data_IF_885748182035
#
_entry.id   IF_885748182035
#
_cell.length_a   1.000
_cell.length_b   1.000
_cell.length_c   1.000
_cell.angle_alpha   90.00
_cell.angle_beta   90.00
_cell.angle_gamma   90.00
#
_symmetry.space_group_name_H-M   'P 1'
#
loop_
_entity.id
_entity.type
_entity.pdbx_description
1 polymer ?
#
# COMPACT_ATOMS: atom_id res chain seq x y z
N UNK A 1 -11.27 -0.95 -7.26
CA UNK A 1 -11.24 -1.01 -5.76
C UNK A 1 -12.05 -0.14 -5.04
N UNK A 2 -11.50 1.00 -5.45
CA UNK A 2 -12.07 2.55 -4.59
C UNK A 2 -12.51 3.81 -5.42
N UNK A 3 -13.55 4.31 -4.77
CA UNK A 3 -14.25 5.42 -5.46
C UNK A 3 -13.39 6.75 -5.25
N UNK A 4 -12.15 6.91 -4.32
CA UNK A 4 -11.25 7.98 -3.99
C UNK A 4 -11.83 8.78 -2.70
N UNK A 5 -12.70 8.51 -2.30
CA UNK A 5 -13.31 8.92 -0.76
C UNK A 5 -13.18 7.97 0.12
N UNK A 6 -13.40 8.30 1.49
CA UNK A 6 -13.00 7.41 2.49
C UNK A 6 -14.10 8.05 3.67
N UNK A 7 -14.83 6.57 3.77
CA UNK A 7 -15.96 7.17 4.88
C UNK A 7 -15.55 7.10 6.27
N UNK A 8 -14.82 5.39 6.41
CA UNK A 8 -14.02 4.95 7.33
C UNK A 8 -12.79 5.06 7.66
N UNK A 9 -11.74 5.04 8.83
CA UNK A 9 -10.55 4.08 8.44
C UNK A 9 -10.15 2.68 9.19
N UNK A 10 -9.33 1.94 8.29
CA UNK A 10 -8.93 0.68 8.52
C UNK A 10 -7.64 0.77 9.30
N UNK A 11 -7.42 -0.38 10.22
CA UNK A 11 -6.10 -0.89 11.12
C UNK A 11 -5.66 -1.56 12.02
N UNK A 12 -4.70 -2.13 12.22
CA UNK A 12 -4.30 -2.90 13.54
C UNK A 12 -4.05 -1.84 14.63
N UNK A 13 -4.23 -2.50 15.79
CA UNK A 13 -3.55 -2.15 16.99
C UNK A 13 -2.43 -3.23 17.62
N UNK A 14 -1.16 -3.29 16.43
CA UNK A 14 -1.02 -4.69 17.11
C UNK A 14 0.48 -3.97 15.96
N UNK A 15 1.75 -4.12 17.00
CA UNK A 15 2.91 -3.63 16.80
C UNK A 15 3.67 -4.95 15.85
N UNK A 16 4.46 -4.86 14.73
CA UNK A 16 4.45 -6.16 14.01
C UNK A 16 3.16 -6.81 13.34
N UNK A 17 2.48 -6.17 13.28
CA UNK A 17 1.11 -6.65 12.47
C UNK A 17 1.11 -6.27 10.94
N UNK A 18 0.81 -6.74 10.25
CA UNK A 18 0.90 -6.49 8.51
C UNK A 18 -0.54 -6.25 8.05
N UNK A 19 -0.52 -5.26 7.24
CA UNK A 19 -1.81 -5.99 6.92
C UNK A 19 -1.91 -5.81 4.68
N UNK A 20 -2.18 -6.91 4.12
CA UNK A 20 -2.00 -6.95 2.54
C UNK A 20 -3.31 -7.03 2.06
N UNK A 21 -3.34 -6.12 0.90
CA UNK A 21 -4.44 -6.43 -0.27
C UNK A 21 -4.09 -7.22 -1.44
N UNK A 22 -4.95 -7.87 -1.88
CA UNK A 22 -4.69 -8.46 -3.00
C UNK A 22 -4.65 -7.89 -4.71
N UNK A 23 -4.40 -7.72 -5.07
CA UNK A 23 -4.10 -7.90 -6.89
C UNK A 23 -4.02 -8.64 -7.34
N UNK A 24 -4.24 -8.27 -8.88
CA UNK A 24 -3.99 -9.18 -10.22
C UNK A 24 -3.89 -8.29 -10.92
N UNK A 25 -2.28 -8.53 -11.97
CA UNK A 25 -2.00 -8.46 -12.96
C UNK A 25 -1.69 -9.29 -13.80
N UNK A 26 -2.97 -9.36 -15.66
CA UNK A 26 -2.78 -9.95 -16.33
C UNK A 26 -1.03 -10.09 -17.26
N UNK A 27 -0.19 -9.67 -17.05
CA UNK A 27 0.81 -9.58 -17.31
C UNK A 27 2.05 -9.37 -16.31
N UNK A 28 3.29 -10.03 -17.20
CA UNK A 28 4.38 -10.31 -15.85
C UNK A 28 4.80 -8.13 -16.15
N UNK A 29 5.14 -7.11 -14.67
CA UNK A 29 5.36 -6.10 -14.82
C UNK A 29 6.14 -6.26 -13.38
N UNK A 30 6.64 -4.68 -13.58
CA UNK A 30 7.44 -4.01 -12.29
C UNK A 30 6.62 -3.64 -11.41
N UNK A 31 6.69 -3.47 -10.18
CA UNK A 31 5.84 -2.85 -9.37
C UNK A 31 6.96 -1.77 -8.58
N UNK A 32 6.72 -0.16 -8.60
CA UNK A 32 7.71 0.51 -8.10
C UNK A 32 7.24 1.16 -7.06
N UNK A 33 6.56 0.76 -6.36
CA UNK A 33 5.34 1.01 -4.60
C UNK A 33 4.43 1.24 -4.88
N UNK A 34 3.35 1.91 -3.89
CA UNK A 34 2.14 2.53 -4.38
C UNK A 34 1.58 3.75 -3.80
N UNK A 35 0.65 4.00 -3.66
CA UNK A 35 -0.47 4.91 -3.48
C UNK A 35 -1.41 4.65 -2.35
N UNK A 36 -1.03 5.12 -1.35
CA UNK A 36 -1.88 4.88 0.06
C UNK A 36 -2.39 6.23 0.43
N UNK A 37 -3.50 6.19 0.40
CA UNK A 37 -4.54 6.99 1.67
C UNK A 37 -4.78 7.03 3.10
N UNK A 38 -4.27 7.72 3.84
CA UNK A 38 -4.38 7.68 5.16
C UNK A 38 -5.59 8.45 5.96
N UNK A 39 -6.47 8.12 6.78
CA UNK A 39 -7.51 9.02 7.13
C UNK A 39 -7.09 9.64 8.39
N UNK A 40 -7.68 10.72 8.70
CA UNK A 40 -7.18 11.57 9.68
C UNK A 40 -7.80 11.16 10.69
N UNK A 41 -8.84 10.64 11.19
CA UNK A 41 -9.76 10.07 11.83
C UNK A 41 -9.31 10.04 13.20
N UNK A 42 -9.58 10.46 14.44
CA UNK A 42 -9.43 10.47 16.06
C UNK A 42 -7.92 10.97 16.49
N UNK A 43 -6.69 10.11 15.76
CA UNK A 43 -5.55 10.82 16.20
C UNK A 43 -4.90 10.53 14.78
N UNK A 44 -3.33 11.39 14.79
CA UNK A 44 -2.72 11.56 13.08
C UNK A 44 -1.80 10.38 13.66
N UNK A 45 -1.22 8.91 13.16
CA UNK A 45 -0.06 8.64 13.38
C UNK A 45 1.05 9.31 12.57
N UNK A 46 1.33 9.98 12.62
CA UNK A 46 2.52 10.87 11.65
C UNK A 46 4.15 10.39 12.19
N UNK A 47 4.10 9.92 13.28
CA UNK A 47 5.39 9.28 14.13
C UNK A 47 5.50 8.09 14.01
N UNK A 48 4.63 7.36 13.54
CA UNK A 48 4.75 6.13 13.76
C UNK A 48 4.82 5.14 11.96
N UNK A 49 6.13 4.77 12.18
CA UNK A 49 6.81 4.38 11.28
C UNK A 49 6.01 2.73 10.28
N UNK A 50 5.98 2.66 9.25
CA UNK A 50 5.36 1.55 8.41
C UNK A 50 6.47 1.25 7.34
N UNK A 51 6.58 -0.03 6.64
CA UNK A 51 7.60 -0.83 5.74
C UNK A 51 6.67 -1.18 5.01
N UNK A 52 6.86 -0.65 3.61
CA UNK A 52 5.82 -1.27 2.56
C UNK A 52 6.64 -2.42 2.22
N UNK A 53 5.49 -3.48 2.01
CA UNK A 53 5.74 -4.59 1.88
C UNK A 53 4.88 -5.44 0.51
N UNK A 54 5.47 -6.46 -0.79
CA UNK A 54 5.17 -6.82 -1.53
C UNK A 54 4.84 -8.53 -1.21
N UNK A 55 4.22 -9.27 -1.70
CA UNK A 55 4.19 -10.69 -1.34
C UNK A 55 3.48 -11.69 -2.66
N UNK A 56 4.09 -12.84 -3.03
CA UNK A 56 3.28 -13.52 -3.89
C UNK A 56 2.39 -14.52 -3.65
N UNK A 57 1.02 -15.01 -4.40
CA UNK A 57 -0.01 -15.67 -3.89
C UNK A 57 0.14 -17.28 -3.63
N UNK A 58 0.46 -17.32 -3.01
CA UNK A 58 -0.07 -18.85 -2.39
C UNK A 58 -1.19 -19.38 -2.12
N UNK A 59 -1.82 -20.32 -2.96
CA UNK A 59 -2.95 -20.64 -2.74
C UNK A 59 -4.36 -19.88 -2.41
N UNK A 60 -4.22 -18.12 -2.67
CA UNK A 60 -5.14 -17.35 -2.39
C UNK A 60 -4.61 -16.44 -1.19
N UNK A 61 -3.45 -17.05 -0.02
CA UNK A 61 -3.36 -16.17 0.68
C UNK A 61 -1.64 -15.41 0.37
N UNK A 62 -1.78 -14.55 0.83
CA UNK A 62 -0.16 -13.73 1.55
C UNK A 62 1.07 -14.94 1.33
N UNK A 63 1.90 -15.32 0.65
CA UNK A 63 2.84 -15.79 0.87
C UNK A 63 4.62 -15.73 0.90
N UNK A 64 5.00 -15.74 -0.02
CA UNK A 64 6.68 -15.34 0.10
C UNK A 64 6.87 -13.71 -0.02
N UNK A 65 7.71 -12.86 0.83
CA UNK A 65 7.67 -11.60 0.78
C UNK A 65 8.90 -11.49 -0.40
N UNK A 66 8.42 -10.66 -1.49
CA UNK A 66 9.10 -9.96 -2.77
C UNK A 66 10.55 -8.98 -2.51
N UNK A 67 9.49 -7.98 -1.62
CA UNK A 67 10.26 -7.28 -1.64
C UNK A 67 11.98 -7.11 -0.93
N UNK A 68 12.66 -6.60 -1.66
CA UNK A 68 14.34 -6.76 -0.71
C UNK A 68 14.36 -6.64 0.58
N UNK A 69 15.48 -7.25 1.14
CA UNK A 69 16.15 -6.99 2.07
C UNK A 69 16.10 -5.57 2.80
N UNK A 70 16.68 -5.07 1.70
CA UNK A 70 16.78 -3.06 2.08
C UNK A 70 15.55 -2.59 2.45
N UNK A 71 14.67 -2.88 1.74
CA UNK A 71 13.06 -2.55 2.00
C UNK A 71 12.61 -2.60 3.35
N UNK A 72 12.74 -3.95 4.04
CA UNK A 72 13.10 -3.95 5.60
C UNK A 72 13.51 -2.98 6.69
N UNK A 73 14.68 -2.04 6.06
CA UNK A 73 15.05 -0.71 6.74
C UNK A 73 14.41 0.62 6.06
N UNK A 74 13.78 0.24 4.87
CA UNK A 74 13.27 1.65 4.13
C UNK A 74 12.09 2.18 5.14
N UNK A 75 11.89 2.72 6.26
CA UNK A 75 10.67 3.08 7.10
C UNK A 75 10.26 4.36 6.48
N UNK A 76 8.99 4.52 6.26
CA UNK A 76 8.31 5.28 6.36
C UNK A 76 7.05 6.02 6.93
N UNK A 77 6.52 7.28 6.60
CA UNK A 77 5.23 7.82 7.75
C UNK A 77 4.44 7.97 7.52
N UNK A 78 3.09 7.76 7.71
CA UNK A 78 2.18 8.30 7.26
C UNK A 78 1.86 9.56 7.28
N UNK A 79 1.25 10.05 5.93
CA UNK A 79 1.00 11.42 5.52
C UNK A 79 -0.56 11.49 5.44
N UNK A 80 -1.18 12.53 6.25
CA UNK A 80 -2.75 12.89 6.26
C UNK A 80 -2.78 13.83 5.70
N UNK A 81 -3.95 13.97 4.99
CA UNK A 81 -4.08 15.59 4.30
C UNK A 81 -5.38 15.72 5.42
N UNK A 82 -5.79 17.17 5.76
CA UNK A 82 -6.97 18.16 6.33
C UNK A 82 -8.19 17.64 5.39
N UNK A 83 -8.13 17.55 3.94
CA UNK A 83 -9.72 17.15 3.46
C UNK A 83 -9.15 17.06 1.98
N UNK A 84 -10.38 16.51 1.18
CA UNK A 84 -10.31 16.50 -0.11
C UNK A 84 -10.35 14.84 -0.75
N UNK A 85 -10.79 14.32 -1.42
CA UNK A 85 -11.10 13.03 -2.34
C UNK A 85 -9.63 12.73 -3.15
N UNK A 86 -9.31 11.66 -2.73
CA UNK A 86 -7.81 11.24 -4.02
C UNK A 86 -6.76 11.49 -3.30
N UNK A 87 -6.35 12.48 -1.98
CA UNK A 87 -5.31 12.39 -1.35
C UNK A 87 -4.40 11.31 -1.28
N UNK A 88 -4.09 10.77 -2.56
CA UNK A 88 -2.90 9.50 -1.89
C UNK A 88 -1.62 10.24 -1.85
N UNK A 89 -0.96 9.50 -1.31
CA UNK A 89 1.23 9.62 -1.15
C UNK A 89 1.60 8.55 -1.61
N UNK A 90 2.21 8.87 -2.77
CA UNK A 90 3.54 7.96 -3.24
C UNK A 90 4.07 7.62 -2.36
N UNK A 91 4.36 6.39 -2.21
CA UNK A 91 5.22 5.77 -1.37
C UNK A 91 6.53 4.42 -1.81
N UNK A 92 7.56 4.66 -2.32
CA UNK A 92 8.80 4.04 -3.16
C UNK A 92 8.63 2.75 -2.55
N UNK A 93 8.86 1.69 -3.53
CA UNK A 93 9.91 0.19 -3.08
C UNK A 93 11.17 1.08 -3.47
N UNK A 94 12.29 0.55 -2.26
CA UNK A 94 13.97 1.31 -2.60
C UNK A 94 14.04 0.59 -3.99
N UNK A 95 13.97 -0.91 -3.77
CA UNK A 95 13.93 -1.76 -5.12
C UNK A 95 12.95 -2.19 -5.46
N UNK A 96 12.73 -1.94 -7.48
CA UNK A 96 11.89 -2.48 -8.11
C UNK A 96 11.46 -4.17 -7.78
N UNK A 97 9.84 -4.02 -7.64
CA UNK A 97 9.52 -5.71 -7.16
C UNK A 97 9.09 -6.06 -8.90
N UNK A 98 9.92 -7.45 -9.03
CA UNK A 98 9.57 -8.07 -10.36
C UNK A 98 7.63 -9.07 -10.00
N UNK A 99 6.98 -8.79 -10.32
CA UNK A 99 5.64 -9.71 -10.47
C UNK A 99 5.52 -10.50 -11.52
N UNK A 100 4.96 -11.79 -11.34
CA UNK A 100 4.46 -12.11 -12.30
C UNK A 100 3.61 -12.42 -12.77
N UNK A 101 2.71 -12.10 -13.94
CA UNK A 101 1.77 -12.22 -14.09
C UNK A 101 0.59 -13.23 -13.05
N UNK A 102 -0.79 -12.76 -12.36
CA UNK A 102 -1.43 -13.52 -11.47
C UNK A 102 -1.87 -12.51 -10.50
N UNK A 103 -2.11 -13.24 -9.55
CA UNK A 103 -2.66 -12.80 -8.14
C UNK A 103 -0.90 -12.48 -7.43
N UNK A 104 -0.77 -10.93 -6.72
CA UNK A 104 0.32 -10.60 -5.78
C UNK A 104 -0.72 -10.06 -4.42
N UNK A 105 -0.21 -9.07 -3.69
CA UNK A 105 -0.62 -8.71 -2.57
C UNK A 105 1.00 -7.10 -2.38
N UNK A 106 0.15 -6.32 -1.67
CA UNK A 106 0.68 -5.11 -0.86
C UNK A 106 0.19 -4.78 -0.44
N UNK A 107 1.14 -4.54 0.87
CA UNK A 107 0.69 -3.67 2.54
C UNK A 107 1.56 -3.38 2.90
N UNK A 108 1.14 -3.25 4.44
CA UNK A 108 2.81 -2.86 5.37
C UNK A 108 3.00 -3.84 6.20
N UNK A 109 4.19 -3.65 6.78
CA UNK A 109 4.46 -4.12 8.43
C UNK A 109 5.00 -3.40 9.14
N UNK A 110 3.32 -2.67 10.35
CA UNK A 110 3.49 -1.66 11.03
C UNK A 110 4.31 -2.08 12.48
N UNK A 111 5.44 -0.76 12.40
CA UNK A 111 5.92 -0.73 13.70
C UNK A 111 5.56 -0.33 15.13
N UNK A 112 4.49 -0.16 15.48
CA UNK A 112 4.14 0.83 16.42
C UNK A 112 2.70 -0.32 17.22
N UNK A 113 2.12 -0.36 18.06
CA UNK A 113 0.44 -0.32 18.59
C UNK A 113 -0.24 0.71 18.17
N UNK A 114 -0.20 1.40 17.22
CA UNK A 114 -0.72 2.33 16.75
C UNK A 114 -1.38 2.44 15.40
N UNK A 115 -2.38 2.61 15.49
CA UNK A 115 -2.87 2.21 13.62
C UNK A 115 -2.73 3.26 13.27
N UNK A 116 -2.35 2.58 12.28
CA UNK A 116 -2.16 3.64 10.66
C UNK A 116 -3.21 4.66 9.99
N UNK A 117 -4.44 4.11 10.55
CA UNK A 117 -5.27 4.66 9.67
C UNK A 117 -5.88 4.14 8.34
N UNK A 118 -5.55 3.48 7.76
CA UNK A 118 -5.69 3.32 6.04
C UNK A 118 -6.84 3.83 6.01
N UNK A 119 -7.51 4.73 4.92
CA UNK A 119 -8.86 4.76 4.00
C UNK A 119 -9.39 3.95 4.11
N UNK A 120 -10.40 4.10 4.33
CA UNK A 120 -11.59 2.33 4.03
C UNK A 120 -12.55 3.68 3.04
N UNK A 121 -13.03 3.19 1.83
CA UNK A 121 -14.08 3.38 0.79
C UNK A 121 -15.11 2.61 1.51
N UNK A 122 -16.41 2.84 2.05
CA UNK A 122 -17.19 1.89 1.99
C UNK A 122 -18.72 2.08 1.16
N UNK A 123 -18.61 3.01 0.25
CA UNK A 123 -18.89 2.81 -1.25
C UNK A 123 -18.95 2.02 -2.23
N UNK A 124 -17.62 1.42 -1.96
CA UNK A 124 -17.15 0.05 -3.14
C UNK A 124 -16.99 -1.47 -2.00
N UNK A 125 -17.64 -2.60 -2.34
CA UNK A 125 -17.18 -3.37 -1.94
C UNK A 125 -16.40 -4.34 -2.46
N UNK A 126 -15.29 -3.69 -2.89
CA UNK A 126 -14.65 -4.63 -3.98
C UNK A 126 -13.82 -6.01 -2.98
N UNK A 127 -13.66 -5.43 -1.63
CA UNK A 127 -12.33 -5.99 -1.06
C UNK A 127 -12.60 -7.44 -0.01
N UNK A 128 -13.92 -7.28 0.01
CA UNK A 128 -14.66 -8.81 0.99
C UNK A 128 -13.61 -10.02 1.17
N UNK A 129 -12.88 -9.92 -0.45
CA UNK A 129 -11.82 -11.82 -0.08
C UNK A 129 -10.94 -10.81 -0.68
N UNK A 130 -10.05 -9.73 -0.49
CA UNK A 130 -9.07 -9.51 -0.64
C UNK A 130 -8.27 -8.83 -0.19
N UNK A 131 -8.41 -8.42 1.27
CA UNK A 131 -7.92 -8.02 2.91
C UNK A 131 -7.45 -8.75 3.33
N UNK A 132 -5.99 -9.05 3.83
CA UNK A 132 -5.65 -10.19 4.69
C UNK A 132 -4.47 -9.14 5.95
N UNK A 133 -4.90 -9.64 6.85
CA UNK A 133 -3.74 -9.13 7.94
C UNK A 133 -2.91 -10.31 8.61
N UNK A 134 -1.79 -9.72 9.35
CA UNK A 134 -1.31 -10.83 9.86
C UNK A 134 -1.27 -10.36 11.64
N UNK A 135 -1.30 -11.00 12.49
CA UNK A 135 -0.99 -10.43 13.78
C UNK A 135 0.60 -10.41 14.33
N UNK A 136 1.39 -9.59 14.90
CA UNK A 136 2.71 -9.96 16.19
C UNK A 136 2.79 -11.97 16.05
N UNK A 137 3.97 -12.50 15.29
CA UNK A 137 4.13 -13.94 16.28
C UNK A 137 3.35 -15.03 15.71
N UNK A 138 2.25 -14.46 14.45
CA UNK A 138 1.86 -15.14 13.92
C UNK A 138 2.40 -15.67 12.71
N UNK A 139 2.46 -16.94 11.86
CA UNK A 139 2.82 -17.55 10.41
C UNK A 139 1.67 -17.17 9.53
N UNK A 140 0.34 -17.13 9.93
CA UNK A 140 -1.06 -17.18 9.25
C UNK A 140 -1.44 -15.66 8.78
N UNK A 141 -1.80 -15.87 7.47
CA UNK A 141 -2.31 -14.75 7.24
C UNK A 141 -4.26 -14.86 7.18
N UNK A 142 -4.67 -14.15 8.13
CA UNK A 142 -6.50 -14.32 8.19
C UNK A 142 -7.27 -13.32 7.25
N UNK A 143 -8.27 -13.51 6.63
CA UNK A 143 -8.86 -13.05 5.85
C UNK A 143 -9.61 -12.13 6.59
N UNK A 144 -10.04 -10.47 6.56
CA UNK A 144 -10.25 -9.65 7.22
C UNK A 144 -11.98 -9.58 6.66
N UNK A 145 -12.83 -9.14 7.78
CA UNK A 145 -14.05 -9.51 7.42
C UNK A 145 -14.89 -8.42 7.04
N UNK A 146 -13.75 -6.67 7.60
CA UNK A 146 -14.42 -5.76 7.00
C UNK A 146 -15.03 -5.55 5.36
N UNK A 147 -16.20 -4.71 5.63
CA UNK A 147 -16.53 -4.68 3.94
C UNK A 147 -16.20 -3.19 3.77
N UNK A 148 -16.04 -2.88 2.91
CA UNK A 148 -15.00 -1.82 1.83
C UNK A 148 -13.98 -2.01 1.12
N UNK A 149 -13.57 -0.94 0.77
CA UNK A 149 -12.24 -0.89 -0.04
C UNK A 149 -10.71 -0.25 1.00
N UNK A 150 -9.97 -0.86 1.22
CA UNK A 150 -8.79 -0.15 1.61
C UNK A 150 -8.29 0.60 0.53
N UNK A 151 -7.86 1.96 0.85
CA UNK A 151 -7.32 2.66 -0.40
C UNK A 151 -5.72 2.39 -0.53
N UNK A 152 -5.28 1.20 -1.34
CA UNK A 152 -4.13 1.42 -1.71
C UNK A 152 -4.23 1.10 -3.22
N UNK A 153 -3.29 1.53 -3.89
CA UNK A 153 -2.99 1.77 -5.30
C UNK A 153 -1.44 1.10 -5.57
N UNK A 154 -1.57 0.13 -6.87
CA UNK A 154 -0.38 -0.57 -7.30
C UNK A 154 0.31 0.61 -8.04
N UNK A 155 1.97 1.02 -7.93
CA UNK A 155 2.42 1.57 -9.16
C UNK A 155 3.57 0.52 -10.05
N UNK A 156 2.90 0.25 -11.15
CA UNK A 156 3.65 -0.22 -11.63
C UNK A 156 4.57 0.62 -12.98
N UNK A 157 5.60 0.02 -13.57
CA UNK A 157 6.53 0.28 -14.89
C UNK A 157 6.00 0.92 -15.90
N UNK A 158 5.32 -0.34 -16.40
CA UNK A 158 4.40 -0.52 -17.52
C UNK A 158 3.18 0.86 -17.50
N UNK A 159 2.72 1.67 -16.83
CA UNK A 159 1.71 2.46 -16.70
C UNK A 159 2.21 3.66 -16.27
N UNK A 160 3.79 3.98 -16.45
CA UNK A 160 4.05 5.12 -16.86
C UNK A 160 4.08 5.71 -18.34
N UNK A 161 3.94 6.94 -18.44
CA UNK A 161 4.27 7.28 -19.84
C UNK A 161 5.89 7.24 -20.27
N UNK A 162 6.05 6.37 -21.48
CA UNK A 162 7.40 6.36 -21.94
C UNK A 162 8.76 7.76 -21.61
N UNK A 163 8.08 8.98 -21.56
CA UNK A 163 9.13 9.74 -21.45
C UNK A 163 9.52 10.03 -19.93
N UNK A 164 8.69 9.34 -18.71
CA UNK A 164 9.36 8.35 -17.60
C UNK A 164 10.14 7.58 -17.63
N UNK A 165 11.76 7.93 -18.51
CA UNK A 165 12.76 7.18 -17.94
C UNK A 165 13.15 7.24 -16.67
N UNK A 166 13.12 6.26 -15.69
CA UNK A 166 13.88 6.06 -14.33
C UNK A 166 14.64 5.58 -14.57
N UNK A 167 15.83 6.19 -15.38
CA UNK A 167 17.40 6.26 -15.15
C UNK A 167 17.25 6.55 -13.42
N UNK A 168 18.15 5.45 -12.90
CA UNK A 168 18.57 5.25 -11.28
C UNK A 168 19.69 6.40 -11.11
N UNK A 169 19.40 7.49 -11.50
CA UNK A 169 20.53 8.71 -11.26
C UNK A 169 19.83 9.79 -11.06
N UNK A 170 19.63 10.39 -9.55
CA UNK A 170 19.17 11.70 -9.21
C UNK A 170 17.93 12.09 -9.28
N UNK A 171 16.66 11.40 -7.96
CA UNK A 171 15.39 11.80 -7.83
C UNK A 171 15.71 13.27 -7.41
N UNK A 172 16.56 14.51 -7.70
CA UNK A 172 16.81 15.32 -7.27
C UNK A 172 16.28 16.70 -7.74
N UNK A 173 15.18 16.50 -9.40
CA UNK A 173 14.55 17.29 -10.09
C UNK A 173 13.31 16.61 -9.95
N UNK A 174 12.52 16.84 -9.20
CA UNK A 174 10.62 16.39 -9.45
C UNK A 174 10.41 17.97 -9.31
N UNK A 175 9.96 18.55 -10.64
CA UNK A 175 9.46 19.90 -10.95
C UNK A 175 8.08 19.33 -10.97
N UNK A 176 7.09 19.20 -9.57
CA UNK A 176 5.46 18.76 -9.48
C UNK A 176 4.81 20.66 -10.57
N UNK A 177 4.92 20.13 -11.83
CA UNK A 177 3.87 21.27 -12.65
C UNK A 177 2.80 21.25 -11.90
N UNK A 178 1.96 22.54 -11.60
CA UNK A 178 0.17 22.59 -11.45
C UNK A 178 -0.56 21.83 -12.70
N UNK A 179 -1.44 21.42 -12.09
CA UNK A 179 -2.33 21.01 -13.11
C UNK A 179 -3.16 22.11 -13.56
N UNK A 180 -3.18 22.45 -14.89
CA UNK A 180 -3.93 23.24 -15.43
C UNK A 180 -5.51 23.36 -15.16
N UNK A 181 -5.79 24.57 -14.83
CA UNK A 181 -7.43 24.78 -14.24
C UNK A 181 -8.50 24.90 -15.22
#
# INVERSE_FOLDING_TARGET
>A
YDDGSAERAYGLQNAGGKVALRFNTPVDDTLLGAYIYFEPIQYLATDQSFILQAWNDVSGDPGTLLTSEFDNFNFSLPHYYESGPNLFVYYPFTDPVFIPSGNFYIGTLQQSDVSLNFGLDKNTNSNDTKLFYQLQGSSDWLPSNITGSVMIRPVFKAGLPEWVNVETTDITDMQLYPNPV
#
